data_IF_329937077243
#
_entry.id   IF_329937077243
#
_cell.length_a   1.000
_cell.length_b   1.000
_cell.length_c   1.000
_cell.angle_alpha   90.00
_cell.angle_beta   90.00
_cell.angle_gamma   90.00
#
_symmetry.space_group_name_H-M   'P 1'
#
loop_
_entity.id
_entity.type
_entity.pdbx_description
1 polymer ?
#
# COMPACT_ATOMS: atom_id res chain seq x y z
N UNK A 1 -5.79 16.78 2.64
CA UNK A 1 -6.22 15.35 2.39
C UNK A 1 -6.19 14.66 1.20
N UNK A 2 -5.60 13.71 0.44
CA UNK A 2 -5.38 12.73 -0.24
C UNK A 2 -6.33 11.71 -0.49
N UNK A 3 -6.28 11.49 -1.99
CA UNK A 3 -7.34 10.97 -2.79
C UNK A 3 -6.63 9.49 -2.82
N UNK A 4 -6.55 8.42 -2.51
CA UNK A 4 -6.01 7.15 -2.61
C UNK A 4 -7.03 5.81 -3.16
N UNK A 5 -6.90 5.52 -4.28
CA UNK A 5 -7.76 4.47 -4.86
C UNK A 5 -7.38 2.92 -3.97
N UNK A 6 -8.54 2.60 -3.92
CA UNK A 6 -7.95 1.08 -2.69
C UNK A 6 -7.87 -0.31 -3.70
N UNK A 7 -6.57 -0.77 -3.43
CA UNK A 7 -6.33 -1.70 -4.25
C UNK A 7 -7.12 -3.12 -4.28
N UNK A 8 -7.67 -3.31 -3.06
CA UNK A 8 -8.39 -4.21 -3.23
C UNK A 8 -10.30 -3.97 -4.33
N UNK A 9 -11.22 -2.88 -4.25
CA UNK A 9 -11.86 -2.76 -4.24
C UNK A 9 -12.31 -1.65 -5.83
N UNK A 10 -11.41 -0.76 -5.95
CA UNK A 10 -10.54 -0.07 -7.22
C UNK A 10 -11.24 1.73 -6.86
N UNK A 11 -12.18 1.52 -6.25
CA UNK A 11 -12.70 2.75 -5.53
C UNK A 11 -12.00 3.77 -4.93
N UNK A 12 -12.11 5.36 -4.90
CA UNK A 12 -11.35 5.79 -4.39
C UNK A 12 -11.69 6.24 -3.04
N UNK A 13 -10.90 6.52 -2.07
CA UNK A 13 -11.11 6.78 -0.18
C UNK A 13 -10.44 7.81 -0.40
N UNK A 14 -10.73 8.41 0.85
CA UNK A 14 -10.50 10.27 1.36
C UNK A 14 -9.93 9.51 2.53
N UNK A 15 -8.26 10.20 2.45
CA UNK A 15 -7.33 9.81 3.45
C UNK A 15 -6.43 10.91 4.33
N UNK A 16 -6.11 10.94 5.37
CA UNK A 16 -5.57 11.71 6.07
C UNK A 16 -3.93 12.11 5.47
N UNK A 17 -3.26 13.19 5.01
CA UNK A 17 -2.26 13.34 4.55
C UNK A 17 -1.38 12.57 5.03
N UNK A 18 -1.36 12.78 6.72
CA UNK A 18 -0.51 12.02 7.33
C UNK A 18 -0.60 10.50 8.05
N UNK A 19 -1.67 10.11 7.25
CA UNK A 19 -2.17 8.50 7.81
C UNK A 19 -0.70 7.42 6.78
N UNK A 20 -0.64 6.74 8.25
CA UNK A 20 0.32 5.73 7.44
C UNK A 20 -0.54 4.19 7.25
N UNK A 21 -1.61 4.48 7.33
CA UNK A 21 -2.56 3.49 7.14
C UNK A 21 -4.00 4.05 6.90
N UNK A 22 -5.20 2.91 6.14
CA UNK A 22 -6.37 3.86 6.57
C UNK A 22 -7.28 2.23 6.16
N UNK A 23 -8.83 2.41 6.59
CA UNK A 23 -9.79 1.55 6.11
C UNK A 23 -10.60 1.96 5.23
N UNK A 24 -10.51 1.72 4.19
CA UNK A 24 -11.47 1.91 2.68
C UNK A 24 -12.81 2.09 3.53
N UNK A 25 -13.54 3.14 3.18
CA UNK A 25 -14.80 3.38 3.24
C UNK A 25 -16.11 2.28 2.54
N UNK A 26 -15.22 2.17 0.84
CA UNK A 26 -16.12 0.81 0.34
C UNK A 26 -16.52 -0.31 0.92
N UNK A 27 -14.96 -0.79 0.56
CA UNK A 27 -14.93 -2.45 1.10
C UNK A 27 -14.51 -2.71 2.33
N UNK A 28 -14.50 -2.27 3.34
CA UNK A 28 -13.45 -2.08 5.00
C UNK A 28 -12.09 -2.59 4.72
N UNK A 29 -11.83 -3.02 3.41
CA UNK A 29 -10.53 -3.44 3.70
C UNK A 29 -9.28 -2.41 4.32
N UNK A 30 -8.36 -2.97 5.23
CA UNK A 30 -7.23 -2.28 5.62
C UNK A 30 -6.53 -2.10 5.01
N UNK A 31 -5.93 -0.72 4.29
CA UNK A 31 -4.40 -0.51 3.29
C UNK A 31 -3.48 0.28 4.11
N UNK A 32 -2.46 -0.32 3.72
CA UNK A 32 -1.03 0.14 4.66
C UNK A 32 -0.15 0.65 2.78
N UNK A 33 0.70 1.40 3.52
CA UNK A 33 1.56 1.89 2.43
C UNK A 33 3.20 1.55 2.80
N UNK A 34 3.65 0.96 1.36
CA UNK A 34 5.13 0.35 1.76
C UNK A 34 5.96 0.83 0.64
N UNK A 35 7.16 1.08 0.85
CA UNK A 35 7.64 1.54 -0.21
C UNK A 35 8.98 0.13 -0.57
N UNK A 36 8.86 0.31 -1.87
CA UNK A 36 9.67 -1.03 -2.56
C UNK A 36 10.86 -0.78 -2.33
N UNK A 37 11.83 -1.92 -1.78
CA UNK A 37 13.25 -2.14 -1.86
C UNK A 37 14.05 -1.99 -2.66
N UNK A 38 13.57 -1.84 -4.23
CA UNK A 38 14.31 -2.27 -5.22
C UNK A 38 14.13 -0.91 -6.09
N UNK A 39 13.32 -0.15 -6.15
CA UNK A 39 12.69 1.09 -6.88
C UNK A 39 12.24 2.35 -6.01
N UNK A 40 12.49 2.17 -4.86
CA UNK A 40 11.99 3.41 -3.91
C UNK A 40 10.22 3.78 -3.99
N UNK A 41 9.65 3.04 -4.66
CA UNK A 41 8.35 3.33 -4.85
C UNK A 41 7.32 3.36 -4.05
N UNK A 42 6.72 4.22 -3.63
CA UNK A 42 5.78 4.46 -2.49
C UNK A 42 4.36 3.70 -2.63
N UNK A 43 4.24 3.18 -2.66
CA UNK A 43 2.51 2.06 -2.66
C UNK A 43 1.77 1.67 -1.67
N UNK A 44 0.56 1.58 -2.21
CA UNK A 44 -0.88 1.02 -1.16
C UNK A 44 -0.61 -0.54 -1.27
N UNK A 45 -0.76 -1.41 -0.56
CA UNK A 45 -1.39 -2.54 -0.66
C UNK A 45 -2.97 -3.19 0.67
N UNK A 46 -3.31 -3.76 0.48
CA UNK A 46 -3.71 -4.69 1.22
C UNK A 46 -3.54 -4.92 2.55
N UNK A 47 -3.45 -5.04 3.76
CA UNK A 47 -3.18 -5.42 4.96
C UNK A 47 -3.18 -6.94 5.28
N UNK A 48 -4.08 -7.38 4.42
CA UNK A 48 -4.13 -8.90 4.77
C UNK A 48 -3.23 -9.58 4.11
N UNK A 49 -2.34 -8.67 3.12
CA UNK A 49 -1.71 -9.55 2.58
C UNK A 49 -0.09 -9.49 3.52
N UNK A 50 0.59 -10.88 3.55
CA UNK A 50 1.24 -11.81 4.78
C UNK A 50 2.64 -11.81 4.17
N UNK A 51 2.82 -12.13 2.97
CA UNK A 51 4.06 -12.97 2.47
C UNK A 51 4.88 -11.68 1.93
N UNK A 52 4.58 -11.42 1.28
CA UNK A 52 5.01 -10.69 -0.52
C UNK A 52 4.14 -10.11 -1.25
N UNK A 53 4.57 -9.18 -2.18
CA UNK A 53 3.58 -7.84 -2.71
C UNK A 53 4.59 -8.09 -4.11
N UNK A 54 3.97 -7.94 -5.34
CA UNK A 54 4.56 -7.55 -6.52
C UNK A 54 4.73 -5.89 -7.02
N UNK A 55 5.93 -5.00 -6.85
CA UNK A 55 5.65 -3.54 -7.17
C UNK A 55 5.15 -3.72 -8.29
N UNK A 56 3.92 -2.59 -8.41
CA UNK A 56 3.12 -2.18 -9.20
C UNK A 56 3.92 -1.21 -10.50
N UNK A 57 5.42 -0.80 -10.12
CA UNK A 57 6.15 -0.04 -11.22
C UNK A 57 7.30 -0.93 -11.75
N UNK A 58 8.20 -1.94 -11.04
CA UNK A 58 9.34 -2.51 -11.39
C UNK A 58 9.02 -3.80 -11.25
N UNK A 59 8.26 -4.40 -10.96
CA UNK A 59 7.40 -5.66 -11.21
C UNK A 59 8.13 -6.41 -10.24
N UNK A 60 9.00 -6.16 -9.13
CA UNK A 60 9.83 -6.70 -8.11
C UNK A 60 9.36 -7.66 -7.43
N UNK A 61 9.29 -8.69 -6.48
CA UNK A 61 9.23 -9.11 -5.34
C UNK A 61 9.28 -8.43 -4.42
N UNK A 62 8.55 -7.70 -3.51
CA UNK A 62 8.97 -6.86 -2.24
C UNK A 62 7.99 -7.98 -1.32
N UNK A 63 9.13 -7.84 0.16
CA UNK A 63 8.58 -8.88 0.83
C UNK A 63 7.69 -7.99 2.12
N UNK A 64 6.77 -7.99 2.73
CA UNK A 64 5.85 -7.44 3.44
C UNK A 64 6.41 -7.96 4.94
N UNK A 65 7.43 -6.95 5.55
CA UNK A 65 7.75 -6.80 6.80
C UNK A 65 6.89 -7.48 7.69
N UNK A 66 7.12 -8.48 8.95
CA UNK A 66 6.32 -8.82 9.81
C UNK A 66 5.66 -8.14 10.72
N UNK A 67 6.50 -7.09 10.68
CA UNK A 67 6.28 -6.27 11.88
C UNK A 67 6.57 -4.44 11.46
N UNK A 68 5.47 -4.06 11.25
CA UNK A 68 5.74 -2.52 11.04
C UNK A 68 5.94 -1.18 12.14
N UNK A 69 7.00 -0.75 11.95
CA UNK A 69 7.49 0.32 12.74
C UNK A 69 6.66 1.50 12.30
N UNK A 70 5.75 2.62 13.62
CA UNK A 70 5.23 3.95 12.80
C UNK A 70 6.29 4.92 12.57
N UNK A 71 7.49 4.66 12.86
CA UNK A 71 8.63 6.03 12.83
C UNK A 71 8.83 5.39 11.35
N UNK A 72 8.93 4.13 10.83
CA UNK A 72 9.83 4.61 9.09
C UNK A 72 8.47 4.11 7.91
N UNK A 73 7.33 4.54 8.41
CA UNK A 73 6.26 4.20 7.74
C UNK A 73 6.08 4.86 6.56
N UNK A 74 5.56 4.95 5.23
CA UNK A 74 5.10 5.84 4.22
C UNK A 74 3.78 6.39 4.84
N UNK A 75 4.06 7.74 4.35
CA UNK A 75 2.73 8.48 4.76
C UNK A 75 1.86 8.70 3.35
N UNK A 76 0.07 8.67 3.80
CA UNK A 76 -0.31 8.61 2.39
C UNK A 76 -0.08 9.94 1.40
N UNK A 77 -0.04 10.80 1.79
CA UNK A 77 0.66 12.13 0.67
C UNK A 77 1.68 11.67 -0.34
N UNK A 78 2.88 10.63 0.20
CA UNK A 78 3.96 10.33 -0.29
C UNK A 78 3.40 9.02 -1.20
N UNK A 79 2.30 8.18 -0.69
CA UNK A 79 2.02 7.54 -1.80
C UNK A 79 1.58 7.49 -3.29
N UNK A 80 2.28 6.68 -4.02
CA UNK A 80 2.60 7.00 -5.56
C UNK A 80 1.74 6.06 -6.47
N UNK A 81 1.08 4.97 -6.11
CA UNK A 81 -0.30 3.97 -6.54
C UNK A 81 -0.33 2.83 -5.81
N UNK A 82 -0.46 1.88 -6.86
CA UNK A 82 -0.77 0.51 -5.57
C UNK A 82 -0.07 -0.35 -5.82
N UNK A 83 0.56 -1.43 -5.06
CA UNK A 83 1.35 -3.13 -5.61
C UNK A 83 -0.10 -4.13 -5.73
N UNK A 84 0.57 -5.00 -6.69
CA UNK A 84 -0.45 -6.25 -6.86
C UNK A 84 -0.14 -7.36 -5.79
N UNK A 85 -1.33 -8.53 -5.96
CA UNK A 85 -1.11 -10.09 -5.73
C UNK A 85 0.27 -10.22 -6.16
N UNK A 86 1.00 -10.60 -5.37
CA UNK A 86 2.65 -11.97 -5.48
C UNK A 86 1.86 -13.60 -5.48
N UNK A 87 2.57 -14.42 -6.75
CA UNK A 87 2.78 -13.33 -7.97
C UNK A 87 1.68 -12.90 -8.70
N UNK A 88 2.58 -12.10 -9.52
CA UNK A 88 0.83 -11.35 -10.29
C UNK A 88 1.27 -12.43 -11.77
N UNK A 89 0.12 -13.00 -12.21
CA UNK A 89 -0.12 -13.72 -13.10
C UNK A 89 -0.49 -12.85 -14.15
#
# INVERSE_FOLDING_TARGET
MAYLTCPDCMMPSPVGDDAIAYRCHSCFTEVVFESCGGCGFRQSIPSRWHTAYTCGKCGAKCLIPRRRLYSTSTKAFGVQGYGHTYPKF
#
